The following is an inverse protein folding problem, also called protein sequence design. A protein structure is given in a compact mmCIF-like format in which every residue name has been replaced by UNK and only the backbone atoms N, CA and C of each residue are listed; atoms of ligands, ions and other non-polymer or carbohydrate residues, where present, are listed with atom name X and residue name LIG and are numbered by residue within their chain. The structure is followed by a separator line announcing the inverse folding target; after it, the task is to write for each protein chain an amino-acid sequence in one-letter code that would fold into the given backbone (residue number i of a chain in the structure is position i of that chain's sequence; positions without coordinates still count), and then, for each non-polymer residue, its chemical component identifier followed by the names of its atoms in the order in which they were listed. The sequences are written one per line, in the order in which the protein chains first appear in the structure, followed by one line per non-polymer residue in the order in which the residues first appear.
data_IF_333303278398
#
_entry.id   IF_333303278398
#
_cell.length_a   1.000
_cell.length_b   1.000
_cell.length_c   1.000
_cell.angle_alpha   90.00
_cell.angle_beta   90.00
_cell.angle_gamma   90.00
#
_symmetry.space_group_name_H-M   'P 1'
#
loop_
_entity.id
_entity.type
_entity.pdbx_description
1 polymer ?
#
# COMPACT_ATOMS: atom_id res chain seq x y z
N UNK A 1 -9.48 29.93 -6.33
CA UNK A 1 -9.36 28.77 -5.50
C UNK A 1 -10.54 27.61 -6.52
N UNK A 2 -10.10 27.09 -7.08
CA UNK A 2 -11.05 26.07 -7.57
C UNK A 2 -11.74 24.91 -7.10
N UNK A 3 -13.05 24.61 -7.74
CA UNK A 3 -14.12 23.22 -6.99
C UNK A 3 -12.95 21.91 -6.66
N UNK A 4 -12.01 21.72 -7.46
CA UNK A 4 -11.02 20.49 -7.28
C UNK A 4 -10.03 20.57 -6.03
N UNK A 5 -9.68 21.89 -5.54
CA UNK A 5 -8.76 22.23 -4.73
C UNK A 5 -9.41 21.88 -3.31
N UNK A 6 -10.76 21.90 -3.15
CA UNK A 6 -11.72 21.44 -2.10
C UNK A 6 -11.83 20.55 -1.78
N UNK A 7 -12.00 19.01 -2.72
CA UNK A 7 -11.91 17.95 -2.85
C UNK A 7 -10.60 17.41 -2.93
N UNK A 8 -9.68 18.03 -2.96
CA UNK A 8 -8.41 17.16 -2.32
C UNK A 8 -7.76 16.78 -1.01
N UNK A 9 -8.70 17.81 -0.45
CA UNK A 9 -8.20 18.51 1.54
C UNK A 9 -9.40 17.76 1.99
N UNK A 10 -10.32 16.91 1.64
CA UNK A 10 -11.71 16.35 2.61
C UNK A 10 -11.65 14.83 2.45
N UNK A 11 -10.81 14.23 1.30
CA UNK A 11 -10.79 13.25 1.07
C UNK A 11 -9.35 12.63 2.05
N UNK A 12 -8.13 13.09 1.85
CA UNK A 12 -7.00 13.18 2.50
C UNK A 12 -7.30 13.51 3.64
N UNK A 13 -8.01 13.98 4.22
CA UNK A 13 -8.05 14.49 6.09
C UNK A 13 -8.89 13.49 6.67
N UNK A 14 -10.02 12.84 5.70
CA UNK A 14 -10.71 11.71 5.87
C UNK A 14 -10.07 10.57 6.63
N UNK A 15 -9.09 9.83 6.10
CA UNK A 15 -8.22 8.90 5.89
C UNK A 15 -7.45 9.08 7.22
N UNK A 16 -6.98 10.67 6.93
CA UNK A 16 -5.46 10.49 8.11
C UNK A 16 -6.52 10.52 9.64
N UNK A 17 -7.45 11.23 9.64
CA UNK A 17 -8.61 11.46 10.83
C UNK A 17 -8.67 9.92 11.40
N UNK A 18 -9.03 8.71 10.08
CA UNK A 18 -9.23 7.64 11.05
C UNK A 18 -7.94 6.89 11.64
N UNK A 19 -7.26 6.73 10.64
CA UNK A 19 -5.91 6.28 11.32
C UNK A 19 -5.02 7.20 12.46
N UNK A 20 -5.74 8.36 12.76
CA UNK A 20 -5.17 9.01 13.78
C UNK A 20 -6.04 8.64 15.22
N UNK A 21 -6.69 7.71 14.93
CA UNK A 21 -7.75 7.54 16.01
C UNK A 21 -7.17 6.63 17.20
N UNK A 22 -7.56 6.83 18.08
CA UNK A 22 -6.83 5.77 19.31
C UNK A 22 -7.40 4.29 19.63
N UNK A 23 -8.56 4.20 18.49
CA UNK A 23 -8.95 2.88 18.25
C UNK A 23 -7.99 2.48 17.12
N UNK A 24 -7.68 3.11 15.62
CA UNK A 24 -6.70 2.61 15.09
C UNK A 24 -5.08 2.72 15.40
N UNK A 25 -4.67 3.87 16.23
CA UNK A 25 -3.56 2.86 17.20
C UNK A 25 -3.48 1.79 17.66
N UNK A 26 -4.41 1.43 18.76
CA UNK A 26 -4.14 0.58 19.44
C UNK A 26 -4.38 -0.84 18.54
N UNK A 27 -5.11 -0.83 17.35
CA UNK A 27 -5.56 -1.91 16.35
C UNK A 27 -4.40 -2.06 15.77
N UNK A 28 -3.71 -1.28 15.10
CA UNK A 28 -2.38 -1.48 14.34
C UNK A 28 -1.25 -1.57 15.09
N UNK A 29 -1.20 -0.92 16.83
CA UNK A 29 -0.31 -1.70 17.74
C UNK A 29 -0.36 -3.12 17.77
N UNK A 30 -1.53 -3.67 18.23
CA UNK A 30 -1.65 -5.06 18.30
C UNK A 30 -1.30 -5.75 17.14
N UNK A 31 -1.21 -5.47 15.64
CA UNK A 31 -1.28 -5.58 14.59
C UNK A 31 0.55 -6.20 14.26
N UNK A 32 1.01 -4.86 14.67
CA UNK A 32 2.90 -4.57 14.68
C UNK A 32 3.60 -6.04 15.50
N UNK A 33 2.74 -6.22 15.93
CA UNK A 33 3.24 -7.70 17.49
C UNK A 33 2.92 -8.95 16.35
N UNK A 34 2.18 -9.17 15.23
CA UNK A 34 2.39 -10.57 14.63
C UNK A 34 3.66 -10.10 13.26
N UNK A 35 3.90 -9.21 13.38
CA UNK A 35 5.07 -8.97 12.12
C UNK A 35 4.79 -9.26 10.81
N UNK A 36 5.58 -9.60 9.85
CA UNK A 36 5.75 -9.68 8.64
C UNK A 36 4.65 -11.42 8.61
N UNK A 37 3.67 -11.03 7.40
CA UNK A 37 2.85 -12.07 6.76
C UNK A 37 3.74 -12.93 6.20
N UNK A 38 3.58 -14.10 5.71
CA UNK A 38 3.67 -15.45 4.74
C UNK A 38 3.81 -15.07 3.62
N UNK A 39 3.37 -13.91 2.80
CA UNK A 39 3.26 -13.35 1.52
C UNK A 39 4.31 -12.30 1.82
N UNK A 40 4.55 -11.18 2.94
CA UNK A 40 5.75 -10.52 3.03
C UNK A 40 7.04 -11.33 2.83
N UNK A 41 7.16 -12.11 3.68
CA UNK A 41 8.33 -13.07 4.08
C UNK A 41 9.04 -13.32 2.84
N UNK A 42 7.82 -13.94 1.98
CA UNK A 42 8.20 -14.52 0.31
C UNK A 42 8.12 -13.26 -0.42
N UNK A 43 8.00 -12.20 -0.44
CA UNK A 43 8.27 -10.70 -0.88
C UNK A 43 9.57 -10.59 -1.30
N UNK A 44 9.86 -10.38 0.24
CA UNK A 44 11.56 -9.85 1.05
C UNK A 44 12.64 -11.19 0.28
N UNK A 45 12.25 -12.59 0.35
CA UNK A 45 13.26 -13.46 0.88
C UNK A 45 13.81 -13.32 -1.51
N UNK A 46 12.75 -13.03 -1.82
CA UNK A 46 13.12 -13.22 -3.66
C UNK A 46 13.25 -12.10 -3.91
N UNK A 47 12.98 -11.12 -3.73
CA UNK A 47 13.12 -9.79 -4.23
C UNK A 47 14.07 -8.33 -3.44
N UNK A 48 14.02 -8.57 -2.12
CA UNK A 48 14.86 -7.66 -1.87
C UNK A 48 16.37 -8.44 -1.05
N UNK A 49 17.40 -7.44 -1.68
CA UNK A 49 18.69 -7.89 -1.10
C UNK A 49 18.89 -6.63 0.25
N UNK A 50 19.30 -6.84 1.82
CA UNK A 50 19.71 -6.03 2.65
C UNK A 50 21.27 -5.80 1.98
N UNK A 51 21.87 -6.05 1.45
CA UNK A 51 23.13 -5.16 1.21
C UNK A 51 22.94 -4.84 -0.41
N UNK A 52 21.82 -4.10 -1.19
CA UNK A 52 21.80 -3.51 -1.74
C UNK A 52 21.36 -1.85 -1.88
N UNK A 53 21.22 -2.24 -0.51
CA UNK A 53 21.08 -0.68 0.01
C UNK A 53 19.59 -0.10 0.88
N UNK A 54 19.35 1.40 0.90
CA UNK A 54 18.34 1.42 1.88
C UNK A 54 17.05 1.01 1.58
N UNK A 55 16.01 0.32 2.50
CA UNK A 55 14.37 0.34 2.40
C UNK A 55 13.68 1.40 2.69
N UNK A 56 12.89 2.06 2.09
CA UNK A 56 11.95 2.74 2.39
C UNK A 56 10.42 1.97 2.44
N UNK A 57 10.08 2.07 3.85
CA UNK A 57 8.42 1.74 4.33
C UNK A 57 7.40 2.17 4.40
N UNK A 58 6.44 2.52 3.51
CA UNK A 58 5.94 3.55 3.46
C UNK A 58 4.74 2.72 3.80
N UNK A 59 3.61 3.74 4.50
CA UNK A 59 2.81 3.44 5.52
C UNK A 59 2.93 2.37 6.44
N UNK A 60 4.27 2.30 7.09
CA UNK A 60 4.59 1.72 8.29
C UNK A 60 4.01 1.42 9.37
N UNK A 61 2.61 2.38 9.85
CA UNK A 61 1.52 2.45 10.78
C UNK A 61 2.26 2.16 12.27
N UNK A 62 2.25 1.38 12.86
CA UNK A 62 3.22 1.32 14.27
C UNK A 62 4.12 -0.01 14.10
N UNK A 63 5.19 0.46 12.99
CA UNK A 63 6.29 -0.50 12.73
C UNK A 63 6.04 -1.93 12.25
N UNK A 64 5.01 -2.53 12.26
CA UNK A 64 4.71 -3.95 11.57
C UNK A 64 5.36 -4.43 11.19
N UNK A 65 6.02 -3.48 9.70
CA UNK A 65 7.13 -3.85 8.69
C UNK A 65 8.50 -3.37 8.80
N UNK A 66 8.70 -2.09 9.85
CA UNK A 66 9.63 -1.80 10.15
C UNK A 66 10.41 -2.25 10.75
N UNK A 67 10.44 -2.54 12.05
CA UNK A 67 11.04 -3.76 12.94
C UNK A 67 11.45 -4.69 12.39
N UNK A 68 10.37 -6.03 11.82
CA UNK A 68 11.06 -7.42 11.39
C UNK A 68 11.94 -6.79 10.18
N UNK A 69 11.63 -5.95 9.27
CA UNK A 69 12.65 -5.70 8.11
C UNK A 69 14.13 -5.33 8.84
N UNK A 70 13.99 -4.12 9.88
CA UNK A 70 15.38 -3.88 10.69
C UNK A 70 16.36 -5.00 11.30
N UNK A 71 15.25 -5.69 11.91
CA UNK A 71 15.86 -7.29 12.90
C UNK A 71 16.47 -8.28 11.56
N UNK A 72 16.51 -8.21 10.46
CA UNK A 72 16.69 -8.72 9.47
C UNK A 72 17.97 -8.13 8.83
N UNK A 73 18.68 -6.97 9.32
CA UNK A 73 19.55 -6.69 8.49
C UNK A 73 19.54 -5.57 7.64
N UNK A 74 18.23 -5.30 7.46
CA UNK A 74 17.96 -4.42 6.33
C UNK A 74 17.95 -2.43 7.06
N UNK A 75 18.92 -1.54 6.19
CA UNK A 75 18.55 -0.25 6.63
C UNK A 75 17.56 -0.21 6.39
N UNK A 76 16.42 0.53 6.77
CA UNK A 76 15.07 0.86 7.14
C UNK A 76 14.61 2.52 7.51
N UNK A 77 14.07 3.30 6.59
CA UNK A 77 13.14 4.14 6.62
C UNK A 77 11.44 3.74 6.60
N UNK A 78 11.10 4.43 7.84
CA UNK A 78 9.82 4.31 7.42
C UNK A 78 9.00 5.70 7.57
N UNK A 79 8.09 5.81 6.74
CA UNK A 79 7.24 6.82 6.51
C UNK A 79 5.75 6.43 6.98
N UNK A 80 5.09 6.73 7.83
CA UNK A 80 3.33 7.08 7.59
C UNK A 80 2.94 8.61 7.53
N UNK A 81 1.87 9.01 7.06
CA UNK A 81 0.81 10.21 7.18
C UNK A 81 0.47 10.57 8.50
N UNK A 82 0.16 9.59 9.36
CA UNK A 82 -0.51 10.18 11.19
C UNK A 82 0.99 10.41 12.03
N UNK A 83 0.79 11.36 12.70
CA UNK A 83 2.01 11.86 13.68
C UNK A 83 1.34 10.62 14.86
N UNK A 84 0.45 9.90 14.84
CA UNK A 84 -0.07 9.09 16.05
C UNK A 84 0.50 7.61 15.93
N UNK A 85 0.51 7.55 14.63
CA UNK A 85 1.34 5.87 14.20
C UNK A 85 2.85 6.08 14.41
N UNK A 86 3.20 6.99 14.18
CA UNK A 86 4.97 7.35 13.78
C UNK A 86 5.00 7.42 15.74
N UNK A 87 4.46 8.31 16.16
CA UNK A 87 4.87 8.25 17.73
C UNK A 87 4.41 7.26 18.52
N UNK A 88 3.55 6.15 18.07
CA UNK A 88 3.11 5.00 18.85
C UNK A 88 4.49 3.72 18.34
N UNK A 89 5.25 3.97 17.41
CA UNK A 89 6.39 3.43 16.81
C UNK A 89 7.33 3.62 17.49
N UNK A 90 7.32 5.01 17.70
CA UNK A 90 9.23 5.50 18.20
C UNK A 90 8.74 5.15 19.69
N UNK A 91 7.80 4.93 20.50
CA UNK A 91 7.80 4.97 21.82
C UNK A 91 7.95 2.90 21.97
N UNK A 92 7.22 2.07 20.92
CA UNK A 92 7.38 1.02 21.23
C UNK A 92 9.12 0.48 20.59
N UNK A 93 9.39 0.88 19.51
CA UNK A 93 10.38 0.68 18.81
C UNK A 93 11.87 2.05 18.86
N UNK A 94 12.57 2.80 19.78
CA UNK A 94 13.04 4.17 19.78
C UNK A 94 14.19 4.07 19.04
N UNK A 95 14.99 2.92 18.63
CA UNK A 95 15.61 2.09 17.45
C UNK A 95 15.72 2.81 15.94
N UNK A 96 14.02 2.52 15.80
CA UNK A 96 13.74 3.08 14.38
C UNK A 96 13.67 4.27 13.66
N UNK A 97 14.39 4.17 12.33
CA UNK A 97 14.19 5.64 11.36
C UNK A 97 12.88 5.32 10.89
N UNK A 98 11.98 6.37 12.08
CA UNK A 98 10.40 6.45 11.40
C UNK A 98 9.92 7.96 11.16
N UNK A 99 9.35 8.30 10.35
CA UNK A 99 8.90 9.87 10.06
C UNK A 99 7.53 10.10 9.55
N UNK A 100 7.20 11.24 9.78
CA UNK A 100 6.14 11.53 9.54
C UNK A 100 6.28 12.32 7.81
N UNK A 101 5.55 11.81 6.88
CA UNK A 101 5.76 12.07 5.63
C UNK A 101 4.18 11.64 4.97
N UNK A 102 4.07 12.38 3.72
CA UNK A 102 3.24 11.95 2.56
C UNK A 102 4.03 11.31 1.34
N UNK A 103 3.45 9.91 1.11
CA UNK A 103 3.78 9.36 -0.18
C UNK A 103 3.76 9.78 -1.25
N UNK A 104 2.70 10.97 -1.14
CA UNK A 104 2.76 11.72 -2.78
C UNK A 104 3.14 13.22 -2.67
N UNK A 105 4.57 13.49 -1.47
CA UNK A 105 5.49 14.61 -1.67
C UNK A 105 6.25 13.83 -0.92
N UNK A 106 7.12 12.77 -1.54
CA UNK A 106 8.36 12.81 -0.77
C UNK A 106 9.71 13.50 -0.56
N UNK A 107 10.17 13.70 0.91
CA UNK A 107 11.02 14.57 0.99
C UNK A 107 12.29 13.67 1.25
N UNK A 108 12.80 13.19 0.03
CA UNK A 108 14.32 12.85 -0.24
C UNK A 108 14.30 12.73 -1.66
N UNK A 109 15.84 12.57 -1.71
CA UNK A 109 16.48 13.02 -2.95
C UNK A 109 16.07 11.54 -4.27
N UNK A 110 16.31 11.98 -5.36
CA UNK A 110 16.09 11.24 -6.38
C UNK A 110 16.88 9.55 -6.20
N UNK A 111 16.66 9.11 -6.76
CA UNK A 111 17.07 7.52 -6.47
C UNK A 111 18.01 7.13 -5.21
N UNK A 112 17.38 7.00 -3.94
CA UNK A 112 17.84 7.48 -3.13
C UNK A 112 17.74 5.71 -2.25
N UNK A 113 16.97 4.93 -2.68
CA UNK A 113 16.37 3.66 -1.97
C UNK A 113 16.35 2.70 -3.16
N UNK A 114 17.17 1.42 -2.29
CA UNK A 114 17.38 0.25 -3.66
C UNK A 114 15.87 -0.69 -3.20
N UNK A 115 15.06 -0.46 -2.06
CA UNK A 115 13.48 -1.18 -2.26
C UNK A 115 12.65 0.05 -1.98
N UNK A 116 11.41 -0.12 -2.11
CA UNK A 116 10.19 0.52 -1.71
C UNK A 116 9.15 -0.48 -0.94
N UNK A 117 8.93 -0.52 -0.17
CA UNK A 117 7.61 -1.51 0.44
C UNK A 117 6.91 -0.83 0.84
N UNK A 118 5.57 -0.85 0.18
CA UNK A 118 3.91 -0.25 0.68
C UNK A 118 3.28 -1.77 0.74
N UNK A 119 3.38 -1.45 2.03
CA UNK A 119 2.53 -2.84 2.55
C UNK A 119 1.01 -2.88 2.83
N UNK A 120 0.43 -3.74 3.07
CA UNK A 120 -1.13 -4.21 3.74
C UNK A 120 -1.95 -3.10 3.32
N UNK A 121 -2.00 -3.36 2.19
CA UNK A 121 -2.88 -2.39 0.90
C UNK A 121 -3.28 -0.90 1.37
N UNK A 122 -2.07 -0.07 1.83
CA UNK A 122 -1.71 1.50 2.08
C UNK A 122 -2.15 2.45 0.99
N UNK A 123 -1.51 1.78 -0.20
CA UNK A 123 -1.99 2.87 -1.95
C UNK A 123 -3.39 3.18 -1.71
N UNK A 124 -3.75 1.88 -1.57
CA UNK A 124 -5.61 1.54 -1.51
C UNK A 124 -6.58 2.91 -0.65
N UNK A 125 -6.48 3.42 0.07
CA UNK A 125 -6.22 4.47 0.93
C UNK A 125 -6.03 5.91 0.10
N UNK A 126 -4.88 5.71 -0.54
CA UNK A 126 -4.93 7.30 -1.51
C UNK A 126 -6.24 7.48 -2.01
N UNK A 127 -6.80 8.79 -1.82
CA UNK A 127 -8.04 9.35 -2.65
C UNK A 127 -7.34 10.98 -3.40
N UNK A 128 -8.10 11.17 -4.16
CA UNK A 128 -8.58 11.07 -5.33
C UNK A 128 -7.41 10.13 -6.10
N UNK A 129 -8.06 9.42 -7.05
CA UNK A 129 -7.16 8.19 -7.90
C UNK A 129 -5.78 8.98 -8.46
N UNK A 130 -5.89 10.17 -8.22
CA UNK A 130 -4.73 11.11 -8.91
C UNK A 130 -3.59 11.24 -7.88
N UNK A 131 -4.18 11.17 -6.26
CA UNK A 131 -2.76 11.00 -5.52
C UNK A 131 -2.56 9.82 -5.35
N UNK A 132 -3.52 8.70 -5.69
CA UNK A 132 -2.35 7.11 -5.83
C UNK A 132 -1.72 7.84 -7.01
N UNK A 133 -1.36 7.95 -8.26
CA UNK A 133 -1.05 8.27 -9.57
C UNK A 133 0.19 9.48 -8.77
N UNK A 134 0.22 10.33 -8.16
CA UNK A 134 1.15 11.05 -7.30
C UNK A 134 1.80 10.21 -6.71
N UNK A 135 1.55 9.18 -5.74
CA UNK A 135 2.77 8.22 -5.11
C UNK A 135 3.19 7.23 -5.98
N UNK A 136 2.68 6.89 -6.89
CA UNK A 136 3.73 6.43 -7.51
C UNK A 136 4.48 6.91 -8.55
N UNK A 137 4.19 8.15 -9.11
CA UNK A 137 5.32 8.85 -9.33
C UNK A 137 6.64 9.31 -8.55
N UNK A 138 6.20 9.30 -7.19
CA UNK A 138 6.87 9.88 -6.05
C UNK A 138 7.91 8.35 -6.03
N UNK A 139 7.18 7.19 -5.81
CA UNK A 139 8.11 5.99 -5.30
C UNK A 139 8.76 5.64 -6.68
N UNK A 140 8.82 5.97 -7.91
CA UNK A 140 9.62 6.03 -8.88
C UNK A 140 10.84 6.85 -8.96
N UNK A 141 10.19 8.02 -8.90
CA UNK A 141 11.46 9.34 -8.63
C UNK A 141 12.78 8.61 -7.25
N UNK A 142 12.19 8.20 -5.85
CA UNK A 142 12.55 8.03 -5.41
C UNK A 142 13.55 7.04 -5.00
N UNK A 143 13.13 5.83 -5.84
CA UNK A 143 13.75 4.19 -6.48
C UNK A 143 15.19 4.64 -7.22
N UNK A 144 15.89 3.82 -7.12
CA UNK A 144 17.18 3.99 -7.86
C UNK A 144 16.65 3.18 -8.86
N UNK A 145 17.81 3.24 -10.34
CA UNK A 145 17.06 2.37 -11.42
C UNK A 145 17.86 0.88 -11.09
N UNK A 146 16.50 0.53 -11.68
CA UNK A 146 16.27 -1.16 -11.41
C UNK A 146 16.27 -1.38 -9.54
N UNK A 147 16.11 -0.51 -8.98
CA UNK A 147 14.86 -0.85 -7.76
C UNK A 147 14.03 -1.08 -7.51
N UNK A 148 13.57 -2.24 -6.43
CA UNK A 148 12.47 -2.84 -6.03
C UNK A 148 11.22 -2.28 -5.64
N UNK A 149 10.21 -2.26 -6.25
CA UNK A 149 8.84 -1.91 -5.45
C UNK A 149 8.17 -3.15 -5.27
N UNK A 150 7.63 -3.19 -4.10
CA UNK A 150 6.65 -4.10 -3.71
C UNK A 150 5.39 -3.50 -2.99
N UNK A 151 4.35 -4.00 -3.48
CA UNK A 151 3.22 -3.53 -2.37
C UNK A 151 1.91 -4.33 -3.04
N UNK A 152 1.05 -4.62 -1.58
CA UNK A 152 -0.43 -4.85 -1.79
C UNK A 152 -1.24 -3.85 -2.10
N UNK A 153 -2.14 -4.56 -2.94
CA UNK A 153 -3.64 -3.36 -3.18
C UNK A 153 -4.88 -4.52 -3.07
N UNK A 154 -5.61 -4.19 -3.13
CA UNK A 154 -7.49 -5.02 -3.29
C UNK A 154 -7.49 -5.72 -4.74
N UNK A 155 -8.02 -6.91 -4.92
CA UNK A 155 -7.98 -7.30 -6.04
C UNK A 155 -9.41 -7.52 -6.16
N UNK A 156 -10.57 -7.01 -7.07
CA UNK A 156 -11.43 -7.53 -7.24
C UNK A 156 -12.28 -8.78 -7.67
N UNK A 157 -11.44 -9.17 -8.40
CA UNK A 157 -11.89 -10.83 -8.82
C UNK A 157 -11.93 -12.01 -7.78
N UNK A 158 -11.36 -11.26 -6.70
CA UNK A 158 -11.55 -12.10 -5.31
C UNK A 158 -12.76 -12.13 -4.89
N UNK A 159 -13.95 -11.43 -5.52
CA UNK A 159 -15.38 -11.28 -5.40
C UNK A 159 -15.79 -11.88 -6.09
N UNK A 160 -15.49 -12.40 -7.44
CA UNK A 160 -15.94 -12.83 -8.09
C UNK A 160 -16.40 -14.50 -8.05
N UNK A 161 -16.17 -15.50 -7.20
CA UNK A 161 -16.87 -16.63 -7.14
C UNK A 161 -17.99 -16.54 -6.38
N UNK A 162 -17.58 -15.28 -5.83
CA UNK A 162 -19.24 -15.24 -3.99
C UNK A 162 -20.31 -14.59 -5.22
N UNK A 163 -19.92 -13.76 -6.22
CA UNK A 163 -20.77 -12.85 -6.96
C UNK A 163 -21.70 -13.84 -7.78
N UNK A 164 -20.98 -14.83 -8.37
CA UNK A 164 -21.95 -15.94 -8.84
C UNK A 164 -22.35 -16.88 -8.15
N UNK A 165 -21.91 -17.18 -7.00
CA UNK A 165 -22.89 -18.38 -6.24
C UNK A 165 -23.57 -17.76 -4.77
N UNK A 166 -23.66 -16.61 -4.40
CA UNK A 166 -24.16 -16.11 -3.27
C UNK A 166 -25.01 -14.94 -3.40
N UNK A 167 -26.06 -14.97 -3.49
CA UNK A 167 -26.85 -13.50 -3.80
C UNK A 167 -26.75 -12.72 -2.08
N UNK A 168 -25.99 -13.21 -1.23
CA UNK A 168 -26.47 -12.35 -0.13
C UNK A 168 -25.10 -11.58 -0.11
N UNK A 169 -23.93 -12.19 -0.20
CA UNK A 169 -22.84 -11.49 -0.88
C UNK A 169 -23.01 -10.53 -1.69
N UNK A 170 -23.51 -10.22 -3.26
CA UNK A 170 -24.12 -9.63 -3.89
C UNK A 170 -24.61 -8.08 -3.14
N UNK A 171 -25.83 -8.72 -2.59
CA UNK A 171 -26.31 -7.15 -1.66
C UNK A 171 -25.54 -6.36 -0.53
N UNK A 172 -25.08 -7.52 0.18
CA UNK A 172 -23.71 -7.16 1.18
C UNK A 172 -22.81 -5.96 0.57
N UNK A 173 -22.48 -6.21 -1.00
CA UNK A 173 -21.18 -5.52 -1.40
C UNK A 173 -21.68 -4.60 -1.80
N UNK A 174 -23.14 -4.47 -2.75
CA UNK A 174 -23.65 -3.52 -3.72
C UNK A 174 -24.38 -2.42 -2.73
N UNK A 175 -25.68 -3.52 -1.87
CA UNK A 175 -26.48 -2.44 -1.10
C UNK A 175 -25.94 -2.03 0.07
N UNK A 176 -25.91 -3.18 0.72
CA UNK A 176 -25.91 -2.38 2.43
C UNK A 176 -24.43 -1.36 2.40
N UNK A 177 -23.30 -1.61 2.13
CA UNK A 177 -22.22 -1.17 1.83
C UNK A 177 -22.58 0.20 0.76
N UNK A 178 -23.54 0.55 0.36
CA UNK A 178 -23.69 1.45 -0.90
C UNK A 178 -22.98 1.85 -2.31
N UNK A 179 -22.46 0.67 -2.40
CA UNK A 179 -21.49 0.71 -3.82
C UNK A 179 -22.29 0.39 -5.02
N UNK A 180 -23.64 0.62 -4.79
CA UNK A 180 -24.60 1.09 -6.09
C UNK A 180 -24.23 2.28 -6.57
N UNK A 181 -24.22 3.28 -5.66
CA UNK A 181 -23.72 4.62 -5.90
C UNK A 181 -22.09 4.54 -6.65
N UNK A 182 -21.37 3.25 -6.23
CA UNK A 182 -20.08 3.66 -6.73
C UNK A 182 -20.04 2.60 -8.04
N UNK A 183 -20.77 2.40 -9.09
CA UNK A 183 -20.47 1.43 -9.56
C UNK A 183 -19.89 1.93 -10.95
N UNK A 184 -19.48 2.97 -11.05
CA UNK A 184 -18.69 3.72 -12.04
C UNK A 184 -17.21 4.07 -11.33
N UNK A 185 -17.05 3.96 -9.71
CA UNK A 185 -15.68 3.73 -9.22
C UNK A 185 -14.98 3.12 -8.81
N UNK A 186 -13.66 2.83 -9.53
CA UNK A 186 -12.88 2.15 -7.96
C UNK A 186 -12.94 2.11 -6.95
N UNK A 187 -13.41 3.23 -6.33
CA UNK A 187 -13.21 3.01 -4.79
C UNK A 187 -14.69 2.67 -4.30
N UNK A 188 -14.81 1.75 -3.51
CA UNK A 188 -15.59 0.43 -3.18
C UNK A 188 -15.59 0.44 -1.20
N UNK A 189 -16.39 0.36 -0.44
CA UNK A 189 -16.66 0.72 0.36
C UNK A 189 -16.73 -0.93 1.13
N UNK A 190 -16.07 -1.49 1.58
CA UNK A 190 -16.51 -3.10 2.18
C UNK A 190 -16.76 -3.69 3.35
N UNK A 191 -16.87 -2.03 4.04
CA UNK A 191 -17.55 -2.20 5.39
C UNK A 191 -16.26 -3.19 6.84
N UNK A 192 -15.39 -3.02 6.65
CA UNK A 192 -14.20 -3.68 7.28
C UNK A 192 -12.96 -2.25 7.24
N UNK A 193 -12.96 -1.34 6.98
CA UNK A 193 -11.86 -0.75 7.04
C UNK A 193 -12.92 0.92 7.39
N UNK A 194 -13.17 1.09 8.51
CA UNK A 194 -14.53 2.25 8.73
C UNK A 194 -15.01 2.57 7.97
N UNK A 195 -15.60 1.81 7.24
CA UNK A 195 -16.48 2.32 5.76
C UNK A 195 -16.14 3.67 5.15
N UNK A 196 -14.66 3.51 5.00
CA UNK A 196 -13.89 4.27 4.32
C UNK A 196 -13.88 3.85 2.49
N UNK A 197 -13.86 4.29 1.53
CA UNK A 197 -13.48 3.73 0.25
C UNK A 197 -12.31 3.38 0.08
N UNK A 198 -12.16 2.32 -0.61
CA UNK A 198 -10.65 1.41 -0.75
C UNK A 198 -10.98 1.20 -2.39
N UNK A 199 -9.58 2.04 -2.51
CA UNK A 199 -9.00 1.31 -4.28
C UNK A 199 -9.35 0.14 -4.42
N UNK A 200 -10.15 0.18 -5.40
CA UNK A 200 -10.38 -1.82 -5.82
C UNK A 200 -9.59 -2.34 -7.44
N UNK A 201 -8.45 -2.57 -7.37
CA UNK A 201 -7.99 -3.23 -9.19
C UNK A 201 -8.26 -4.38 -9.36
N UNK A 202 -8.02 -4.82 -10.57
CA UNK A 202 -7.35 -5.83 -11.31
C UNK A 202 -6.29 -6.17 -11.20
N UNK A 203 -5.64 -7.54 -11.31
CA UNK A 203 -4.39 -7.51 -11.99
C UNK A 203 -3.51 -6.61 -13.43
N UNK A 204 -5.08 -6.71 -13.95
CA UNK A 204 -4.23 -6.54 -15.18
C UNK A 204 -4.23 -4.54 -15.25
N UNK A 205 -4.73 -4.72 -14.43
CA UNK A 205 -4.96 -2.59 -14.47
C UNK A 205 -3.99 -2.58 -13.74
N UNK A 206 -3.65 -3.06 -12.59
CA UNK A 206 -2.49 -2.60 -11.71
C UNK A 206 -1.21 -2.55 -12.47
N UNK A 207 -1.30 -4.17 -13.60
CA UNK A 207 -0.28 -4.14 -13.94
C UNK A 207 0.08 -2.96 -15.08
N UNK A 208 -0.67 -2.74 -15.88
CA UNK A 208 -0.80 -1.33 -16.90
C UNK A 208 -0.61 0.20 -16.42
N UNK A 209 -0.82 0.25 -14.85
CA UNK A 209 -0.53 1.33 -14.01
C UNK A 209 1.08 1.59 -14.00
N UNK A 210 1.34 0.58 -13.34
CA UNK A 210 3.00 0.26 -13.29
C UNK A 210 3.74 0.95 -14.74
N UNK A 211 3.63 -0.32 -16.03
CA UNK A 211 3.64 0.25 -16.77
C UNK A 211 3.83 1.42 -17.36
N UNK A 212 2.60 1.90 -16.80
CA UNK A 212 2.85 3.67 -17.20
C UNK A 212 3.59 4.77 -16.54
N UNK A 213 4.08 4.37 -15.68
CA UNK A 213 5.08 4.87 -14.45
C UNK A 213 6.09 4.07 -14.43
N UNK A 214 7.03 4.20 -15.32
CA UNK A 214 8.17 3.88 -15.26
C UNK A 214 7.99 2.57 -14.24
N UNK A 215 7.62 1.24 -14.52
CA UNK A 215 7.81 0.41 -14.03
C UNK A 215 7.72 -0.93 -14.56
N UNK A 216 8.55 -1.74 -14.61
CA UNK A 216 8.62 -3.25 -15.23
C UNK A 216 8.14 -4.32 -14.11
N UNK A 217 6.98 -4.55 -14.48
CA UNK A 217 5.99 -5.64 -13.46
C UNK A 217 6.81 -7.08 -13.83
N UNK A 218 7.27 -7.41 -12.64
CA UNK A 218 8.55 -8.89 -12.25
C UNK A 218 7.32 -10.06 -11.81
N UNK A 219 6.89 -9.72 -10.62
CA UNK A 219 5.91 -10.85 -9.98
C UNK A 219 4.52 -11.12 -9.13
N UNK A 220 3.79 -11.30 -9.22
CA UNK A 220 2.45 -11.47 -8.83
C UNK A 220 2.86 -12.44 -7.72
N UNK A 221 2.82 -12.00 -6.04
CA UNK A 221 2.76 -12.81 -4.93
C UNK A 221 1.66 -13.01 -3.77
N UNK A 222 1.20 -13.95 -4.09
CA UNK A 222 0.15 -14.37 -3.21
C UNK A 222 0.58 -15.86 -2.19
N UNK A 223 -0.71 -16.69 -1.09
CA UNK A 223 -0.78 -17.36 -0.73
C UNK A 223 -1.21 -18.77 -1.76
N UNK A 224 -1.92 -18.46 -2.92
CA UNK A 224 -2.56 -19.76 -3.58
C UNK A 224 -1.63 -20.01 -4.44
N UNK A 225 -1.86 -21.39 -5.11
CA UNK A 225 -1.13 -21.95 -6.15
C UNK A 225 -2.01 -21.42 -7.50
N UNK A 226 -1.24 -21.07 -8.61
CA UNK A 226 -1.92 -21.01 -9.81
C UNK A 226 -2.73 -22.42 -10.12
N UNK A 227 -4.10 -22.09 -10.73
CA UNK A 227 -4.13 -20.83 -11.38
C UNK A 227 -5.11 -19.96 -9.98
N UNK A 228 -5.32 -20.24 -9.05
CA UNK A 228 -6.27 -19.46 -7.74
C UNK A 228 -5.20 -18.31 -7.50
N UNK A 229 -4.11 -18.62 -7.92
CA UNK A 229 -3.74 -17.16 -7.30
C UNK A 229 -4.33 -15.49 -7.42
N UNK A 230 -5.11 -15.41 -8.61
CA UNK A 230 -5.51 -14.44 -9.19
C UNK A 230 -6.70 -13.95 -8.56
N UNK A 231 -7.46 -15.03 -7.55
CA UNK A 231 -8.63 -15.05 -6.85
C UNK A 231 -8.33 -14.41 -5.37
N UNK A 232 -7.09 -14.06 -4.69
CA UNK A 232 -6.66 -13.26 -4.09
C UNK A 232 -6.86 -11.78 -3.43
N UNK A 233 -7.83 -11.81 -2.25
CA UNK A 233 -8.28 -10.58 -2.07
C UNK A 233 -6.99 -9.42 -1.75
N UNK A 234 -6.07 -9.62 -1.60
CA UNK A 234 -4.46 -8.78 -1.52
C UNK A 234 -3.33 -9.55 -1.69
N UNK A 235 -3.00 -9.40 -3.03
CA UNK A 235 -1.60 -9.76 -3.39
C UNK A 235 -1.19 -9.15 -3.65
N UNK A 236 0.36 -9.38 -3.36
CA UNK A 236 1.13 -8.02 -3.72
C UNK A 236 2.30 -8.33 -4.95
N UNK A 237 2.32 -7.03 -5.80
CA UNK A 237 2.90 -6.76 -7.05
C UNK A 237 4.37 -6.58 -6.70
N UNK A 238 5.41 -6.77 -7.18
CA UNK A 238 6.52 -6.98 -7.37
C UNK A 238 6.99 -5.93 -8.83
N UNK A 239 7.43 -4.99 -8.91
CA UNK A 239 8.05 -4.18 -10.05
C UNK A 239 9.44 -3.94 -9.51
N UNK A 240 10.28 -3.48 -10.81
CA UNK A 240 11.08 -2.82 -11.09
C UNK A 240 11.05 -1.20 -11.52
N UNK A 241 11.78 -0.70 -11.42
CA UNK A 241 12.33 0.92 -12.02
C UNK A 241 12.45 0.76 -13.13
N UNK A 242 12.08 1.14 -14.30
CA UNK A 242 12.41 0.92 -15.85
C UNK A 242 13.62 2.52 -15.87
N UNK A 243 13.82 2.91 -15.07
CA UNK A 243 14.67 4.69 -15.70
C UNK A 243 15.59 3.67 -16.04
N UNK A 244 15.95 3.93 -17.06
CA UNK A 244 17.66 4.05 -17.61
C UNK A 244 18.45 5.01 -16.76
N UNK A 245 18.92 4.57 -15.91
CA UNK A 245 20.08 5.41 -15.48
C UNK A 245 20.63 6.83 -16.41
N UNK A 246 20.58 7.75 -16.05
CA UNK A 246 20.77 8.85 -17.40
C UNK A 246 22.66 8.97 -16.81
N UNK A 247 22.76 8.28 -18.10
CA UNK A 247 24.39 8.68 -18.73
C UNK A 247 24.76 10.10 -18.73
#
# INVERSE_FOLDING_TARGET
MSHSDRSRGDAGSQTEAVYSSEEAVERYGRAAEEGLSVVEERVLDRHFDPDAGTVLDVGCGAGRTTYPLTARGFDVIGIDVSEEMVGETNRRYPELDVRVGDVRDLDFDDDRFAHVLFSYCGIDMIQPEAGRFEALDEIERVLEPAGTFAFSTHNWLYNLPALLLDRGHIRNLYVENGNWRRLRSQYKVDGREWGLPLYVSSPWRTKRQLDRRGFSFVEYVGERRRPFRYFERRPYYVARNDAEGAE
#
